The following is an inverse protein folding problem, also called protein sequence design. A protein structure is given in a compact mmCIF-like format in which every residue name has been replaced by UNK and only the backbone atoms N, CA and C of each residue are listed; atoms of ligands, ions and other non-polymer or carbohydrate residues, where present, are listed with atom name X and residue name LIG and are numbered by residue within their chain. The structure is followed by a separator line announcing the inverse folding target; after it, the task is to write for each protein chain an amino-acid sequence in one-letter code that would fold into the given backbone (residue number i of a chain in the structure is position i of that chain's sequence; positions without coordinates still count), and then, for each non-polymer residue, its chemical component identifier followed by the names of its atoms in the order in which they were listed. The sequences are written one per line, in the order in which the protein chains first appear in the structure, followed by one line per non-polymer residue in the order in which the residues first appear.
data_IF_746022992373
#
_entry.id   IF_746022992373
#
_cell.length_a   1.000
_cell.length_b   1.000
_cell.length_c   1.000
_cell.angle_alpha   90.00
_cell.angle_beta   90.00
_cell.angle_gamma   90.00
#
_symmetry.space_group_name_H-M   'P 1'
#
loop_
_entity.id
_entity.type
_entity.pdbx_description
1 polymer ?
#
# COMPACT_ATOMS: atom_id res chain seq x y z
N UNK A 1 -0.79 -6.29 -3.82
CA UNK A 1 -0.43 -4.68 -4.12
C UNK A 1 0.57 -3.93 -3.54
N UNK A 2 1.17 -2.81 -3.57
CA UNK A 2 1.65 -2.02 -2.65
C UNK A 2 1.39 -1.18 -1.85
N UNK A 3 -0.14 -0.84 -2.06
CA UNK A 3 -0.80 -0.23 -1.23
C UNK A 3 -0.82 -1.16 0.26
N UNK A 4 -0.83 -2.27 0.66
CA UNK A 4 -1.09 -3.23 1.59
C UNK A 4 0.92 -3.25 2.62
N UNK A 5 1.43 -2.50 1.58
CA UNK A 5 2.97 -2.96 2.70
C UNK A 5 3.25 -1.28 3.61
N UNK A 6 2.07 -0.79 3.80
CA UNK A 6 1.90 0.29 4.88
C UNK A 6 1.62 -0.36 6.31
N UNK A 7 2.87 -0.01 6.99
CA UNK A 7 3.30 -0.94 8.03
C UNK A 7 3.95 -1.72 8.21
N UNK A 8 4.33 -2.52 7.10
CA UNK A 8 4.61 -3.97 6.56
C UNK A 8 5.86 -4.18 7.64
N UNK A 9 7.04 -3.11 7.77
CA UNK A 9 8.05 -3.48 8.33
C UNK A 9 7.56 -3.52 10.14
N UNK A 10 6.66 -2.48 10.49
CA UNK A 10 6.44 -2.78 12.00
C UNK A 10 5.58 -3.95 12.30
N UNK A 11 4.66 -4.85 11.41
CA UNK A 11 4.24 -6.02 11.96
C UNK A 11 5.39 -7.37 11.37
N UNK A 12 6.31 -6.85 10.76
CA UNK A 12 7.44 -7.66 10.59
C UNK A 12 8.25 -7.80 12.04
N UNK A 13 8.62 -6.53 12.31
CA UNK A 13 9.07 -6.29 13.57
C UNK A 13 8.41 -6.76 14.97
N UNK A 14 7.04 -6.88 14.63
CA UNK A 14 6.40 -7.76 16.09
C UNK A 14 6.34 -9.26 16.17
N UNK A 15 7.12 -9.54 15.35
CA UNK A 15 6.59 -10.98 14.84
C UNK A 15 8.26 -11.97 14.82
N UNK A 16 8.84 -10.92 14.19
CA UNK A 16 10.71 -11.38 14.56
C UNK A 16 11.32 -10.66 15.69
N UNK A 17 10.66 -9.91 16.65
CA UNK A 17 11.80 -9.41 17.63
C UNK A 17 12.38 -8.29 17.22
N UNK A 18 12.02 -7.56 16.08
CA UNK A 18 12.91 -6.61 15.83
C UNK A 18 13.74 -7.00 14.79
N UNK A 19 14.47 -8.34 14.37
CA UNK A 19 15.28 -8.98 13.80
C UNK A 19 14.80 -8.90 12.32
N UNK A 20 13.72 -8.94 11.84
CA UNK A 20 12.66 -9.47 10.63
C UNK A 20 13.46 -7.84 9.88
N UNK A 21 14.30 -8.17 8.22
CA UNK A 21 14.58 -7.11 7.47
C UNK A 21 13.93 -7.70 6.18
N UNK A 22 13.70 -6.94 4.99
CA UNK A 22 12.83 -7.36 3.82
C UNK A 22 13.20 -6.14 3.12
N UNK A 23 13.81 -6.27 1.42
CA UNK A 23 13.66 -5.35 0.24
C UNK A 23 12.65 -5.62 -0.36
N UNK A 24 12.07 -4.22 -0.86
CA UNK A 24 11.05 -4.56 -1.90
C UNK A 24 11.73 -4.14 -3.68
N UNK A 25 11.27 -4.49 -4.79
CA UNK A 25 11.71 -4.35 -5.61
C UNK A 25 10.16 -4.72 -6.94
N UNK A 26 9.89 -3.35 -7.86
CA UNK A 26 8.98 -3.17 -8.33
C UNK A 26 8.97 -4.47 -9.20
N UNK A 27 7.82 -5.15 -9.37
CA UNK A 27 7.57 -6.20 -9.84
C UNK A 27 6.70 -6.03 -11.82
N UNK A 28 5.74 -5.23 -11.11
CA UNK A 28 4.56 -5.32 -12.35
C UNK A 28 3.23 -4.28 -11.71
N UNK A 29 2.61 -4.08 -13.18
CA UNK A 29 1.21 -3.12 -12.45
C UNK A 29 0.19 -4.10 -12.97
N UNK A 30 -0.86 -4.06 -11.97
CA UNK A 30 -2.04 -4.43 -12.23
C UNK A 30 -3.11 -3.92 -12.33
N UNK A 31 -4.46 -4.43 -12.64
CA UNK A 31 -6.06 -3.70 -12.55
C UNK A 31 -6.15 -3.79 -11.00
N UNK A 32 -6.56 -2.54 -10.67
CA UNK A 32 -6.71 -2.48 -8.99
C UNK A 32 -8.60 -2.97 -9.27
N UNK A 33 -8.94 -3.86 -8.56
CA UNK A 33 -9.77 -4.77 -8.26
C UNK A 33 -11.19 -3.54 -7.80
N UNK A 34 -12.17 -3.71 -8.20
CA UNK A 34 -13.74 -2.82 -9.03
C UNK A 34 -14.29 -2.10 -7.38
N UNK A 35 -13.83 -3.39 -6.26
CA UNK A 35 -14.24 -2.59 -5.18
C UNK A 35 -12.94 -1.84 -4.39
N UNK A 36 -11.85 -1.68 -4.90
CA UNK A 36 -10.96 -1.14 -4.11
C UNK A 36 -11.09 0.59 -5.41
N UNK A 37 -11.39 0.31 -6.35
CA UNK A 37 -11.52 1.48 -7.53
C UNK A 37 -12.69 1.94 -7.07
N UNK A 38 -13.69 1.80 -6.50
CA UNK A 38 -14.91 2.51 -6.53
C UNK A 38 -14.19 3.20 -5.07
N UNK A 39 -14.17 2.71 -3.74
CA UNK A 39 -13.36 3.32 -2.76
C UNK A 39 -11.81 4.23 -3.12
N UNK A 40 -11.30 3.85 -4.28
CA UNK A 40 -10.48 5.23 -4.54
C UNK A 40 -10.65 6.78 -4.86
N UNK A 41 -12.17 6.35 -6.15
CA UNK A 41 -12.64 7.22 -6.65
C UNK A 41 -13.55 7.86 -5.59
N UNK A 42 -14.01 7.17 -4.62
CA UNK A 42 -14.62 8.01 -3.39
C UNK A 42 -14.19 8.65 -2.55
N UNK A 43 -12.89 8.75 -2.53
CA UNK A 43 -11.88 8.98 -1.59
C UNK A 43 -10.65 10.46 -2.20
N UNK A 44 -11.46 10.41 -3.34
CA UNK A 44 -10.62 11.04 -4.46
C UNK A 44 -11.22 12.61 -4.49
N UNK A 45 -10.78 13.95 -3.47
CA UNK A 45 -11.02 15.16 -3.57
C UNK A 45 -10.51 15.71 -4.73
N UNK A 46 -10.57 16.68 -5.26
CA UNK A 46 -10.14 17.40 -6.61
C UNK A 46 -9.55 18.49 -5.82
N UNK A 47 -8.36 18.63 -5.77
CA UNK A 47 -7.51 19.83 -5.01
C UNK A 47 -7.48 20.40 -6.61
N UNK A 48 -8.28 21.93 -6.15
CA UNK A 48 -8.10 23.13 -7.06
C UNK A 48 -6.82 23.41 -7.17
N UNK A 49 -5.93 23.89 -8.24
CA UNK A 49 -4.89 24.20 -8.60
C UNK A 49 -5.03 25.21 -8.54
N UNK A 50 -4.50 26.26 -7.32
CA UNK A 50 -4.12 27.88 -7.45
C UNK A 50 -2.71 28.08 -7.73
#
# INVERSE_FOLDING_TARGET
PLAELSGYQTRLNAMTQGQGRYTMALSHHEAVPPNVQQQLVGQYQVKDEE
#
